data_IF_201087347372
#
_entry.id   IF_201087347372
#
_cell.length_a   1.000
_cell.length_b   1.000
_cell.length_c   1.000
_cell.angle_alpha   90.00
_cell.angle_beta   90.00
_cell.angle_gamma   90.00
#
_symmetry.space_group_name_H-M   'P 1'
#
loop_
_entity.id
_entity.type
_entity.pdbx_description
1 polymer ?
#
# COMPACT_ATOMS: atom_id res chain seq x y z
N UNK A 1 29.69 13.32 -75.74
CA UNK A 1 30.07 12.53 -74.67
C UNK A 1 29.11 12.41 -73.33
N UNK A 2 28.77 11.29 -73.54
CA UNK A 2 27.12 11.21 -72.15
C UNK A 2 27.51 10.89 -71.02
N UNK A 3 27.23 11.94 -70.02
CA UNK A 3 27.49 12.10 -68.70
C UNK A 3 26.02 11.18 -67.81
N UNK A 4 26.63 10.14 -67.22
CA UNK A 4 25.62 9.68 -66.58
C UNK A 4 25.64 10.17 -64.68
N UNK A 5 23.99 10.61 -64.82
CA UNK A 5 23.95 10.95 -63.47
C UNK A 5 23.72 9.71 -62.98
N UNK A 6 24.74 9.32 -61.50
CA UNK A 6 24.47 8.43 -60.47
C UNK A 6 23.20 8.96 -59.56
N UNK A 7 22.11 9.04 -59.36
CA UNK A 7 20.66 9.12 -58.16
C UNK A 7 21.64 8.68 -56.99
N UNK A 8 21.75 9.10 -56.17
CA UNK A 8 21.99 8.31 -54.82
C UNK A 8 20.78 8.23 -53.92
N UNK A 9 20.09 7.72 -53.47
CA UNK A 9 18.88 7.67 -52.80
C UNK A 9 19.71 7.57 -51.09
N UNK A 10 19.03 9.03 -50.51
CA UNK A 10 19.46 9.28 -49.29
C UNK A 10 18.13 8.91 -48.84
N UNK A 11 18.29 7.03 -48.09
CA UNK A 11 17.15 7.25 -47.04
C UNK A 11 17.15 7.78 -45.91
N UNK A 12 16.38 8.49 -45.62
CA UNK A 12 16.31 9.04 -44.49
C UNK A 12 15.51 8.17 -43.28
N UNK A 13 16.20 7.85 -42.61
CA UNK A 13 15.71 6.50 -41.36
C UNK A 13 14.90 7.79 -40.26
N UNK A 14 14.10 7.36 -40.04
CA UNK A 14 13.30 8.25 -39.22
C UNK A 14 13.19 8.10 -38.04
N UNK A 15 14.18 8.12 -36.82
CA UNK A 15 14.26 7.67 -35.78
C UNK A 15 12.85 8.19 -35.03
N UNK A 16 12.19 7.02 -34.71
CA UNK A 16 10.91 7.18 -33.91
C UNK A 16 11.40 7.65 -32.44
N UNK A 17 10.93 8.48 -31.89
CA UNK A 17 11.35 9.18 -30.85
C UNK A 17 10.33 8.64 -29.63
N UNK A 18 10.18 7.19 -29.16
CA UNK A 18 9.43 7.15 -28.02
C UNK A 18 9.39 8.09 -27.10
N UNK A 19 8.17 8.82 -27.10
CA UNK A 19 7.62 9.64 -26.24
C UNK A 19 7.12 8.73 -25.17
N UNK A 20 8.73 8.40 -24.01
CA UNK A 20 7.99 8.05 -22.73
C UNK A 20 6.78 9.15 -22.15
N UNK A 21 5.64 8.29 -22.27
CA UNK A 21 4.54 9.53 -21.69
C UNK A 21 4.77 9.32 -20.12
N UNK A 22 4.83 10.16 -19.65
CA UNK A 22 4.96 10.89 -18.41
C UNK A 22 4.03 10.39 -17.57
N UNK A 23 3.95 9.39 -16.76
CA UNK A 23 2.62 8.67 -16.38
C UNK A 23 2.50 9.58 -14.84
N UNK A 24 1.01 9.88 -14.94
CA UNK A 24 0.53 10.85 -14.04
C UNK A 24 0.86 10.65 -12.15
N UNK A 25 1.43 11.49 -11.70
CA UNK A 25 2.26 11.04 -10.40
C UNK A 25 0.87 10.95 -9.45
N UNK A 26 0.80 9.73 -8.72
CA UNK A 26 -0.02 9.26 -7.57
C UNK A 26 -0.65 10.93 -7.00
N UNK A 27 -1.41 10.65 -6.49
CA UNK A 27 -2.40 11.44 -5.49
C UNK A 27 -1.45 11.77 -3.91
N UNK A 28 -1.30 12.37 -2.92
CA UNK A 28 -0.81 12.05 -1.48
C UNK A 28 -1.45 11.31 -0.84
N UNK A 29 -2.97 10.76 -1.21
CA UNK A 29 -3.93 10.39 -0.70
C UNK A 29 -4.36 9.44 -1.70
N UNK A 30 -4.15 7.79 -0.93
CA UNK A 30 -4.67 7.26 -1.68
C UNK A 30 -6.00 7.15 -2.59
N UNK A 31 -6.37 6.91 -3.83
CA UNK A 31 -7.92 7.55 -4.07
C UNK A 31 -8.80 6.86 -3.49
N UNK A 32 -10.36 6.97 -3.45
CA UNK A 32 -12.15 6.47 -2.77
C UNK A 32 -12.90 6.20 -4.11
N UNK A 33 -13.17 4.97 -4.01
CA UNK A 33 -14.10 4.69 -4.70
C UNK A 33 -15.88 4.73 -4.32
N UNK A 34 -16.37 5.48 -4.18
CA UNK A 34 -17.94 5.57 -3.65
C UNK A 34 -17.28 5.18 -1.58
N UNK A 35 -18.31 3.68 -1.85
CA UNK A 35 -17.63 3.27 -0.07
C UNK A 35 -16.61 2.41 -0.28
N UNK A 36 -15.48 2.83 -1.29
CA UNK A 36 -14.76 1.69 -1.11
C UNK A 36 -13.24 2.42 -0.89
N UNK A 37 -12.54 2.20 0.04
CA UNK A 37 -11.12 2.98 -0.09
C UNK A 37 -10.12 1.89 -0.69
N UNK A 38 -8.84 1.97 -1.24
CA UNK A 38 -7.72 1.34 -1.59
C UNK A 38 -6.87 1.60 -1.08
N UNK A 39 -6.02 0.81 -0.57
CA UNK A 39 -4.48 0.83 -0.40
C UNK A 39 -3.33 -0.19 -0.54
N UNK A 40 -1.95 0.54 -0.96
CA UNK A 40 -0.63 -0.97 -0.41
C UNK A 40 -0.03 -0.46 0.31
N UNK A 41 0.88 -1.27 1.09
CA UNK A 41 2.08 -1.38 2.05
C UNK A 41 3.30 -1.46 1.21
N UNK A 42 4.07 -1.18 2.29
CA UNK A 42 5.68 -1.26 1.88
C UNK A 42 6.18 -2.57 0.81
N UNK A 43 5.41 -3.60 1.42
CA UNK A 43 5.73 -4.90 0.69
C UNK A 43 5.08 -5.05 -0.74
N UNK A 44 4.41 -4.56 -1.21
CA UNK A 44 3.49 -4.73 -1.86
C UNK A 44 1.81 -5.43 -2.02
N UNK A 45 1.75 -5.59 -0.93
CA UNK A 45 0.41 -5.90 -0.05
C UNK A 45 -0.51 -4.64 -0.34
N UNK A 46 -1.42 -5.10 -1.57
CA UNK A 46 -2.50 -4.11 -1.41
C UNK A 46 -3.97 -4.45 -1.29
N UNK A 47 -5.05 -3.34 -0.52
CA UNK A 47 -6.19 -3.92 -0.10
C UNK A 47 -7.37 -3.16 -0.33
N UNK A 48 -8.43 -3.15 -0.75
CA UNK A 48 -9.87 -3.11 -0.81
C UNK A 48 -10.36 -2.84 0.07
N UNK A 49 -11.11 -1.69 0.99
CA UNK A 49 -11.72 -1.86 2.07
C UNK A 49 -13.34 -1.14 2.07
N UNK A 50 -14.09 -1.13 2.90
CA UNK A 50 -15.06 -0.64 3.22
C UNK A 50 -15.56 -1.20 4.16
N UNK A 51 -15.46 -0.03 4.82
CA UNK A 51 -15.80 0.55 6.63
C UNK A 51 -17.48 0.80 6.69
N UNK A 52 -18.27 -0.07 7.34
CA UNK A 52 -19.72 0.57 7.27
C UNK A 52 -19.98 0.03 9.12
N UNK A 53 -20.87 1.12 9.20
CA UNK A 53 -21.45 0.83 10.91
C UNK A 53 -22.62 0.95 10.55
N UNK A 54 -23.45 0.19 11.24
CA UNK A 54 -24.89 -0.21 11.78
C UNK A 54 -25.41 0.28 13.38
N UNK A 55 -25.95 1.41 13.62
CA UNK A 55 -25.88 1.33 15.27
C UNK A 55 -24.46 1.35 15.79
N UNK A 56 -24.30 0.42 16.86
CA UNK A 56 -22.95 0.51 17.63
C UNK A 56 -22.03 -0.80 16.99
N UNK A 57 -22.56 -1.36 15.94
CA UNK A 57 -21.49 -2.60 15.36
C UNK A 57 -21.14 -1.87 14.17
N UNK A 58 -20.04 -1.78 13.77
CA UNK A 58 -19.23 -1.33 12.93
C UNK A 58 -18.78 -2.79 12.13
N UNK A 59 -18.62 -2.78 10.74
CA UNK A 59 -17.63 -3.92 10.09
C UNK A 59 -16.71 -3.29 9.60
N UNK A 60 -15.87 -3.56 9.12
CA UNK A 60 -14.44 -3.24 8.30
C UNK A 60 -14.42 -4.75 7.05
N UNK A 61 -14.50 -4.86 6.17
CA UNK A 61 -14.60 -5.30 5.05
C UNK A 61 -13.17 -5.19 4.32
N UNK A 62 -12.56 -6.47 4.49
CA UNK A 62 -10.98 -5.92 3.51
C UNK A 62 -10.79 -6.93 2.27
N UNK A 63 -10.48 -7.17 1.01
CA UNK A 63 -10.61 -7.68 -0.01
C UNK A 63 -8.54 -7.30 -0.48
N UNK A 64 -7.86 -7.99 0.39
CA UNK A 64 -6.40 -8.36 0.53
C UNK A 64 -5.74 -9.09 -0.35
N UNK A 65 -4.38 -8.46 -1.02
CA UNK A 65 -4.12 -9.28 -2.17
C UNK A 65 -2.82 -9.20 -1.86
N UNK A 66 -1.95 -10.00 -1.73
CA UNK A 66 -0.16 -10.32 -1.73
C UNK A 66 0.43 -9.82 -3.31
N UNK A 67 1.77 -9.88 -3.18
CA UNK A 67 2.80 -8.97 -4.50
C UNK A 67 2.83 -10.62 -4.88
N UNK A 68 2.73 -11.45 -4.52
CA UNK A 68 3.38 -12.64 -5.61
C UNK A 68 2.19 -13.20 -6.40
N UNK A 69 2.64 -13.72 -7.80
CA UNK A 69 2.20 -14.09 -8.85
C UNK A 69 0.93 -14.73 -9.07
N UNK A 70 0.79 -15.79 -7.56
CA UNK A 70 -0.37 -17.00 -7.75
C UNK A 70 -0.71 -16.71 -6.47
N UNK A 71 -0.58 -15.38 -5.70
CA UNK A 71 -1.04 -14.91 -4.52
C UNK A 71 -2.90 -14.92 -4.97
N UNK A 72 -3.30 -15.37 -3.87
CA UNK A 72 -4.53 -15.87 -4.14
C UNK A 72 -5.65 -14.14 -3.62
N UNK A 73 -6.99 -13.54 -3.67
CA UNK A 73 -7.27 -12.58 -3.00
C UNK A 73 -8.01 -13.34 -1.86
N UNK A 74 -7.58 -12.74 -0.66
CA UNK A 74 -7.70 -13.01 0.99
C UNK A 74 -9.17 -12.05 1.12
N UNK A 75 -10.18 -12.19 2.11
CA UNK A 75 -11.06 -11.55 2.35
C UNK A 75 -11.20 -11.84 3.80
N UNK A 76 -10.90 -10.81 4.37
CA UNK A 76 -11.23 -10.49 5.69
C UNK A 76 -12.10 -9.67 6.28
N UNK A 77 -12.91 -10.34 7.55
CA UNK A 77 -14.31 -9.42 7.92
C UNK A 77 -13.44 -9.06 9.58
N UNK A 78 -13.50 -7.60 10.15
CA UNK A 78 -13.08 -7.12 11.26
C UNK A 78 -14.37 -6.46 11.93
N UNK A 79 -14.67 -6.47 13.20
CA UNK A 79 -16.07 -6.07 13.44
C UNK A 79 -15.32 -5.62 14.92
N UNK A 80 -16.10 -4.55 15.74
CA UNK A 80 -15.91 -4.17 17.41
C UNK A 80 -16.55 -5.07 18.14
N UNK A 81 -17.83 -6.20 17.36
CA UNK A 81 -18.72 -6.74 18.46
C UNK A 81 -17.78 -7.94 19.00
N UNK A 82 -17.99 -8.67 20.02
CA UNK A 82 -17.73 -10.19 20.31
C UNK A 82 -18.49 -10.97 19.70
N UNK A 83 -17.98 -12.13 18.61
CA UNK A 83 -18.78 -12.96 18.30
C UNK A 83 -18.93 -14.39 19.06
N UNK A 84 -20.55 -14.64 19.27
CA UNK A 84 -20.34 -15.87 19.96
C UNK A 84 -19.50 -16.87 19.76
N UNK A 85 -19.83 -17.68 20.90
CA UNK A 85 -18.65 -19.68 20.59
C UNK A 85 -19.15 -19.94 19.47
N UNK A 86 -20.74 -20.17 19.40
CA UNK A 86 -21.36 -20.83 18.11
C UNK A 86 -22.35 -19.98 17.46
N UNK A 87 -22.33 -20.00 16.05
CA UNK A 87 -23.42 -19.49 15.91
C UNK A 87 -23.01 -19.34 14.10
N UNK A 88 -23.77 -18.75 13.59
CA UNK A 88 -23.89 -18.77 11.51
C UNK A 88 -23.48 -17.31 11.58
N UNK A 89 -22.33 -16.94 11.04
CA UNK A 89 -21.96 -15.69 10.18
C UNK A 89 -22.67 -15.78 8.86
N UNK A 90 -23.48 -15.29 8.29
CA UNK A 90 -23.92 -15.51 7.14
C UNK A 90 -23.47 -14.30 5.70
N UNK A 91 -23.35 -14.42 4.60
CA UNK A 91 -23.30 -13.38 3.35
C UNK A 91 -24.32 -13.53 2.63
N UNK A 92 -25.08 -12.10 2.52
CA UNK A 92 -26.23 -12.37 1.11
C UNK A 92 -25.63 -11.31 0.42
N UNK A 93 -25.73 -11.73 -1.26
CA UNK A 93 -25.72 -10.62 -1.75
C UNK A 93 -26.76 -9.99 -2.49
N UNK A 94 -27.46 -8.58 -2.73
CA UNK A 94 -28.64 -8.72 -3.11
C UNK A 94 -29.51 -9.05 -2.81
N UNK A 95 -29.57 -9.86 -1.61
CA UNK A 95 -30.79 -11.07 -0.29
C UNK A 95 -30.44 -12.07 -0.86
N UNK A 96 -29.36 -12.98 -2.28
CA UNK A 96 -29.34 -13.85 -2.13
C UNK A 96 -28.10 -14.14 -1.19
N UNK A 97 -28.54 -15.95 -0.59
CA UNK A 97 -27.36 -16.04 0.57
C UNK A 97 -26.06 -16.53 -0.52
N UNK A 98 -25.29 -16.13 -0.17
CA UNK A 98 -23.80 -16.85 -1.38
C UNK A 98 -23.18 -18.02 0.22
N UNK A 99 -23.15 -17.33 1.09
CA UNK A 99 -22.52 -18.39 2.20
C UNK A 99 -23.25 -17.91 3.72
N UNK A 100 -22.95 -19.34 4.70
CA UNK A 100 -22.82 -19.27 6.04
C UNK A 100 -22.38 -20.17 6.87
N UNK A 101 -21.59 -19.61 7.08
CA UNK A 101 -20.06 -20.28 7.69
C UNK A 101 -20.72 -20.15 9.44
N UNK A 102 -20.44 -21.42 9.91
CA UNK A 102 -20.31 -21.75 11.59
C UNK A 102 -18.83 -20.89 11.65
N UNK A 103 -19.11 -20.10 13.21
CA UNK A 103 -18.39 -19.10 14.04
C UNK A 103 -17.02 -20.14 14.30
N UNK A 104 -17.19 -21.07 14.76
CA UNK A 104 -16.62 -22.57 15.50
C UNK A 104 -15.81 -22.93 14.28
N UNK A 105 -16.04 -23.26 13.00
CA UNK A 105 -15.31 -23.75 11.77
C UNK A 105 -14.75 -22.64 11.56
N UNK A 106 -14.92 -21.51 11.14
CA UNK A 106 -14.06 -20.31 10.68
C UNK A 106 -13.04 -20.15 11.73
N UNK A 107 -13.23 -20.15 13.22
CA UNK A 107 -12.21 -20.05 14.25
C UNK A 107 -11.04 -20.73 14.39
N UNK A 108 -11.85 -22.31 13.86
CA UNK A 108 -10.52 -23.78 13.72
C UNK A 108 -9.86 -23.28 12.26
N UNK A 109 -10.31 -22.64 11.38
CA UNK A 109 -9.80 -22.58 10.01
C UNK A 109 -8.61 -21.12 10.03
N UNK A 110 -8.68 -20.56 11.28
CA UNK A 110 -7.82 -19.02 11.44
C UNK A 110 -6.41 -19.29 11.11
N UNK A 111 -5.51 -20.36 12.06
CA UNK A 111 -4.24 -20.79 11.84
C UNK A 111 -3.72 -20.90 10.49
N UNK A 112 -4.80 -21.40 9.62
CA UNK A 112 -4.58 -22.00 8.46
C UNK A 112 -4.40 -20.74 7.26
N UNK A 113 -4.52 -19.66 7.57
CA UNK A 113 -4.71 -18.45 6.35
C UNK A 113 -3.58 -17.43 6.99
N UNK A 114 -2.46 -17.54 6.48
CA UNK A 114 -1.30 -16.60 6.32
C UNK A 114 -1.57 -15.29 5.71
N UNK A 115 -1.67 -14.42 7.07
CA UNK A 115 -2.07 -12.95 6.35
C UNK A 115 -0.69 -12.71 5.53
N UNK A 116 -0.64 -11.58 4.36
CA UNK A 116 0.23 -11.32 4.05
C UNK A 116 1.60 -10.38 4.74
N UNK A 117 2.62 -10.45 4.48
CA UNK A 117 3.49 -9.55 5.46
C UNK A 117 3.36 -7.99 5.33
N UNK A 118 3.11 -7.35 6.04
CA UNK A 118 3.26 -5.63 5.97
C UNK A 118 1.67 -5.49 6.16
N UNK A 119 0.91 -6.42 5.85
CA UNK A 119 -0.54 -6.24 6.22
C UNK A 119 -1.08 -6.01 7.75
N UNK A 120 -2.03 -4.98 8.56
CA UNK A 120 -2.26 -4.93 9.47
C UNK A 120 -3.92 -4.77 9.46
N UNK A 121 -4.61 -5.54 10.30
CA UNK A 121 -6.62 -4.97 10.55
C UNK A 121 -6.36 -4.34 11.23
N UNK A 122 -7.56 -3.28 11.13
CA UNK A 122 -8.36 -2.89 12.13
C UNK A 122 -8.14 -3.83 13.70
N UNK A 123 -7.91 -2.66 14.57
CA UNK A 123 -8.39 -3.63 15.88
C UNK A 123 -9.95 -3.78 16.56
N UNK A 124 -10.03 -4.89 16.83
CA UNK A 124 -11.30 -5.75 17.09
C UNK A 124 -11.19 -7.20 16.66
N UNK A 125 -12.61 -7.85 16.80
CA UNK A 125 -12.27 -9.41 16.70
C UNK A 125 -12.57 -9.35 14.90
N UNK A 126 -11.57 -10.40 14.41
CA UNK A 126 -11.73 -10.37 12.88
C UNK A 126 -11.37 -11.82 11.88
N UNK A 127 -11.74 -12.17 11.58
CA UNK A 127 -11.82 -13.62 11.08
C UNK A 127 -11.28 -13.37 9.29
N UNK A 128 -10.74 -14.34 8.95
CA UNK A 128 -10.64 -14.49 6.96
C UNK A 128 -11.44 -15.47 6.67
N UNK A 129 -12.00 -15.09 5.63
CA UNK A 129 -12.92 -15.71 4.98
C UNK A 129 -12.45 -16.76 4.47
N UNK A 130 -13.14 -17.83 4.20
CA UNK A 130 -12.59 -19.47 3.56
C UNK A 130 -11.84 -18.79 1.95
N UNK A 131 -10.82 -19.55 1.86
CA UNK A 131 -9.77 -19.27 0.85
C UNK A 131 -9.88 -20.04 -0.77
N UNK A 132 -9.58 -19.68 -1.41
CA UNK A 132 -10.14 -20.40 -2.71
C UNK A 132 -11.61 -20.28 -3.42
N UNK A 133 -11.60 -21.55 -4.00
CA UNK A 133 -13.11 -21.53 -4.75
C UNK A 133 -14.30 -20.36 -4.04
N UNK A 134 -13.98 -20.69 -2.99
CA UNK A 134 -15.41 -20.11 -1.97
C UNK A 134 -15.02 -18.72 -2.37
N UNK A 135 -13.96 -18.30 -1.59
CA UNK A 135 -13.29 -16.39 -1.69
C UNK A 135 -14.02 -16.03 -3.14
N UNK A 136 -13.25 -16.93 -4.43
CA UNK A 136 -13.69 -16.47 -5.46
C UNK A 136 -14.99 -15.99 -5.82
N UNK A 137 -15.93 -17.37 -5.80
CA UNK A 137 -17.35 -17.20 -5.79
C UNK A 137 -18.25 -15.66 -5.23
N UNK A 138 -17.55 -15.98 -3.40
CA UNK A 138 -17.90 -14.56 -3.08
C UNK A 138 -17.59 -13.30 -3.88
N UNK A 139 -16.51 -12.92 -4.14
CA UNK A 139 -15.91 -11.99 -5.13
C UNK A 139 -16.83 -11.72 -6.28
N UNK A 140 -16.97 -12.73 -7.18
CA UNK A 140 -17.82 -12.62 -8.26
C UNK A 140 -19.31 -12.47 -8.21
N UNK A 141 -19.70 -12.78 -6.92
CA UNK A 141 -21.26 -12.67 -6.48
C UNK A 141 -20.93 -10.78 -5.86
N UNK A 142 -20.17 -10.36 -5.31
CA UNK A 142 -19.81 -9.40 -5.03
C UNK A 142 -20.18 -8.30 -6.12
N UNK A 143 -18.88 -8.57 -6.98
CA UNK A 143 -18.70 -7.74 -8.18
C UNK A 143 -20.14 -7.38 -9.26
N UNK A 144 -21.26 -8.44 -9.29
CA UNK A 144 -21.95 -8.46 -9.74
C UNK A 144 -23.27 -8.04 -8.84
N UNK A 145 -23.32 -7.96 -8.11
CA UNK A 145 -24.22 -7.42 -6.85
C UNK A 145 -24.03 -5.66 -6.77
N UNK A 146 -24.66 -5.01 -5.96
CA UNK A 146 -24.80 -3.84 -5.29
C UNK A 146 -24.57 -3.57 -4.11
N UNK A 147 -25.25 -4.89 -2.99
CA UNK A 147 -25.16 -4.87 -1.22
C UNK A 147 -24.74 -5.93 -0.92
N UNK A 148 -23.33 -6.30 -0.27
CA UNK A 148 -23.35 -7.20 0.82
C UNK A 148 -23.99 -6.82 2.04
N UNK A 149 -24.91 -7.74 2.58
CA UNK A 149 -25.58 -8.01 3.90
C UNK A 149 -24.63 -9.14 4.40
N UNK A 150 -23.78 -8.57 5.77
CA UNK A 150 -22.78 -9.36 6.69
C UNK A 150 -24.08 -9.45 7.99
N UNK A 151 -24.45 -10.88 8.08
CA UNK A 151 -25.43 -11.39 9.14
C UNK A 151 -24.20 -11.76 10.46
N UNK A 152 -24.40 -10.82 11.43
CA UNK A 152 -23.39 -11.60 12.45
C UNK A 152 -24.19 -12.02 13.80
N UNK A 153 -23.91 -13.04 13.84
CA UNK A 153 -24.79 -13.74 14.79
C UNK A 153 -24.42 -13.05 16.25
N UNK A 154 -25.66 -13.08 17.54
CA UNK A 154 -25.47 -12.43 18.57
C UNK A 154 -25.15 -13.09 19.62
N UNK A 155 -24.92 -13.05 20.78
CA UNK A 155 -25.37 -14.03 22.05
C UNK A 155 -26.59 -14.07 22.32
N UNK A 156 -26.39 -15.26 22.89
CA UNK A 156 -28.07 -15.81 23.71
C UNK A 156 -28.70 -14.76 23.97
N UNK A 157 -30.14 -14.09 23.57
CA UNK A 157 -31.14 -13.86 23.87
C UNK A 157 -30.84 -12.20 23.50
N UNK A 158 -30.14 -11.62 22.26
CA UNK A 158 -29.72 -10.96 21.13
C UNK A 158 -29.95 -10.87 19.96
N UNK A 159 -30.19 -10.19 19.23
CA UNK A 159 -31.12 -10.36 17.73
C UNK A 159 -30.00 -10.60 16.85
N UNK A 160 -29.55 -10.81 16.11
CA UNK A 160 -28.28 -11.02 14.88
C UNK A 160 -28.25 -9.76 14.38
N UNK A 161 -27.42 -9.30 13.76
CA UNK A 161 -27.10 -7.85 13.33
C UNK A 161 -26.63 -7.88 11.84
N UNK A 162 -27.28 -7.48 10.82
CA UNK A 162 -27.57 -7.02 9.34
C UNK A 162 -26.72 -5.77 9.23
N UNK A 163 -25.39 -6.13 8.87
CA UNK A 163 -24.70 -5.11 8.21
C UNK A 163 -24.61 -4.89 6.49
N UNK A 164 -25.04 -4.16 5.98
CA UNK A 164 -25.38 -4.02 4.83
C UNK A 164 -24.18 -3.21 4.14
N UNK A 165 -23.24 -3.41 3.58
CA UNK A 165 -22.03 -2.98 2.40
C UNK A 165 -21.95 -2.79 1.43
N UNK A 166 -22.52 -1.22 0.99
CA UNK A 166 -22.46 -1.32 -0.81
C UNK A 166 -21.47 -1.50 -1.05
N UNK A 167 -21.30 -2.42 -2.59
CA UNK A 167 -21.11 -2.71 -3.56
C UNK A 167 -20.55 -1.76 -4.63
N UNK A 168 -21.19 -0.60 -4.26
CA UNK A 168 -20.75 0.08 -5.61
C UNK A 168 -19.16 0.80 -5.29
N UNK A 169 -18.50 1.06 -6.18
CA UNK A 169 -17.33 1.44 -6.32
C UNK A 169 -16.40 0.38 -6.16
N UNK A 170 -16.90 -0.90 -6.01
CA UNK A 170 -15.79 -2.31 -5.49
C UNK A 170 -14.96 -2.95 -6.73
N UNK A 171 -15.70 -2.65 -7.91
CA UNK A 171 -14.88 -2.85 -8.72
C UNK A 171 -13.81 -1.91 -9.73
N UNK A 172 -14.09 -1.00 -9.27
CA UNK A 172 -13.38 -0.37 -9.82
C UNK A 172 -11.88 -0.02 -8.91
N UNK A 173 -12.02 -0.44 -7.40
CA UNK A 173 -11.57 -1.19 -5.98
C UNK A 173 -10.37 -2.29 -6.74
N UNK A 174 -10.92 -2.76 -7.24
CA UNK A 174 -10.36 -4.35 -7.42
C UNK A 174 -9.63 -4.11 -8.85
N UNK A 175 -10.07 -3.36 -9.67
CA UNK A 175 -9.21 -2.59 -11.25
C UNK A 175 -7.96 -1.89 -10.63
N UNK A 176 -8.33 -1.20 -9.72
CA UNK A 176 -7.04 -0.37 -8.78
C UNK A 176 -6.18 -1.61 -8.59
N UNK A 177 -6.25 -2.25 -7.50
CA UNK A 177 -5.48 -2.94 -7.20
C UNK A 177 -4.77 -4.26 -8.14
N UNK A 178 -5.64 -5.12 -9.05
CA UNK A 178 -4.82 -5.15 -10.03
C UNK A 178 -3.97 -4.24 -10.91
N UNK A 179 -4.17 -3.16 -11.69
CA UNK A 179 -3.15 -2.14 -11.89
C UNK A 179 -2.07 -2.22 -11.20
N UNK A 180 -2.60 -1.58 -10.05
CA UNK A 180 -1.20 -1.55 -9.14
C UNK A 180 0.13 -2.94 -8.54
N UNK A 181 -0.42 -4.22 -9.20
CA UNK A 181 -0.03 -5.26 -8.88
C UNK A 181 0.46 -5.77 -10.11
N UNK A 182 0.43 -5.06 -11.36
CA UNK A 182 0.70 -5.52 -12.55
C UNK A 182 -0.84 -6.92 -13.06
N UNK A 183 -1.37 -7.00 -12.42
CA UNK A 183 -2.35 -8.04 -12.11
C UNK A 183 -3.18 -8.12 -13.95
N UNK A 184 -3.48 -6.55 -14.12
CA UNK A 184 -4.44 -6.46 -15.35
C UNK A 184 -4.22 -6.82 -16.72
N UNK A 185 -4.93 -7.94 -17.47
CA UNK A 185 -4.56 -8.61 -18.85
C UNK A 185 -4.08 -10.07 -18.63
N UNK A 186 -3.56 -10.09 -16.90
CA UNK A 186 -2.76 -11.89 -16.54
C UNK A 186 -4.11 -12.49 -16.31
N UNK A 187 -3.79 -13.95 -16.22
CA UNK A 187 -4.76 -14.97 -15.19
C UNK A 187 -5.39 -14.63 -13.61
N UNK A 188 -4.40 -13.57 -13.57
CA UNK A 188 -4.55 -13.52 -11.79
C UNK A 188 -5.27 -12.35 -11.68
N UNK A 189 -5.62 -11.40 -12.82
CA UNK A 189 -7.00 -10.32 -12.48
C UNK A 189 -8.17 -10.71 -11.58
N UNK A 190 -8.43 -9.81 -10.94
CA UNK A 190 -9.78 -9.90 -10.25
C UNK A 190 -10.76 -9.41 -10.93
N UNK A 191 -10.89 -8.76 -12.10
CA UNK A 191 -11.87 -7.76 -12.30
C UNK A 191 -11.62 -8.24 -13.65
N UNK A 192 -10.93 -8.34 -14.49
CA UNK A 192 -10.99 -8.60 -16.07
C UNK A 192 -9.52 -9.71 -16.20
N UNK A 193 -9.38 -11.12 -15.89
CA UNK A 193 -8.66 -12.28 -16.26
C UNK A 193 -8.32 -12.28 -17.77
N UNK A 194 -7.29 -11.97 -18.10
CA UNK A 194 -6.45 -12.15 -19.52
C UNK A 194 -5.88 -13.47 -19.62
N UNK A 195 -5.38 -13.75 -21.01
CA UNK A 195 -3.98 -14.76 -20.90
C UNK A 195 -3.17 -14.83 -20.77
N UNK A 196 -1.96 -13.64 -20.21
CA UNK A 196 -0.87 -13.68 -19.76
C UNK A 196 -0.85 -14.39 -18.61
N UNK A 197 0.47 -14.73 -18.82
CA UNK A 197 1.02 -15.60 -17.64
C UNK A 197 0.42 -14.78 -16.19
N UNK A 198 0.29 -15.19 -15.09
CA UNK A 198 0.49 -14.40 -13.51
C UNK A 198 2.28 -14.09 -13.28
N UNK A 199 2.40 -13.07 -12.73
CA UNK A 199 4.05 -12.90 -12.56
C UNK A 199 4.06 -12.10 -11.03
N UNK A 200 5.28 -11.88 -10.57
CA UNK A 200 5.38 -11.56 -9.43
C UNK A 200 5.11 -9.73 -9.61
N UNK A 201 4.61 -9.52 -8.61
CA UNK A 201 4.48 -7.67 -8.48
C UNK A 201 5.32 -6.90 -8.23
N UNK A 202 5.45 -6.14 -8.64
CA UNK A 202 6.86 -4.60 -7.81
C UNK A 202 6.17 -4.71 -5.94
N UNK A 203 7.33 -5.10 -5.61
CA UNK A 203 7.63 -5.50 -4.38
C UNK A 203 8.95 -5.49 -3.64
N UNK A 204 8.53 -5.18 -2.12
CA UNK A 204 9.61 -5.49 -0.92
C UNK A 204 9.96 -6.36 -0.35
N UNK A 205 10.62 -6.61 0.14
CA UNK A 205 10.71 -7.90 1.37
C UNK A 205 10.83 -7.40 2.83
N UNK A 206 9.53 -7.38 3.20
CA UNK A 206 9.44 -7.33 4.75
C UNK A 206 11.16 -7.89 5.94
N UNK A 207 10.88 -6.81 6.64
CA UNK A 207 11.99 -7.08 7.79
C UNK A 207 11.32 -6.91 9.47
N UNK A 208 11.34 -7.97 9.53
CA UNK A 208 10.47 -8.32 10.92
C UNK A 208 11.35 -7.70 12.08
N UNK A 209 12.45 -8.20 11.94
CA UNK A 209 13.84 -7.93 13.13
C UNK A 209 15.07 -7.17 12.63
N UNK A 210 15.70 -6.30 13.20
CA UNK A 210 17.15 -5.73 12.90
C UNK A 210 17.84 -6.84 12.86
N UNK A 211 17.70 -7.76 12.94
CA UNK A 211 18.82 -9.09 13.11
C UNK A 211 18.63 -9.69 11.38
N UNK A 212 17.57 -9.25 10.75
CA UNK A 212 17.70 -9.57 9.81
C UNK A 212 18.57 -8.37 8.93
N UNK A 213 18.88 -7.58 9.02
CA UNK A 213 20.07 -6.66 8.26
C UNK A 213 21.23 -7.57 8.10
N UNK A 214 21.57 -7.18 6.81
CA UNK A 214 23.31 -7.83 6.41
C UNK A 214 24.23 -6.94 7.55
N UNK A 215 25.15 -7.27 8.12
CA UNK A 215 26.04 -6.96 9.15
C UNK A 215 26.77 -5.38 8.56
N UNK A 216 27.07 -5.35 7.27
CA UNK A 216 26.82 -3.73 6.48
C UNK A 216 26.11 -2.48 6.82
N UNK A 217 25.38 -3.31 6.34
CA UNK A 217 24.05 -2.16 7.08
C UNK A 217 23.63 -1.96 8.47
N UNK A 218 23.56 -3.00 8.91
CA UNK A 218 23.31 -2.46 10.75
C UNK A 218 24.50 -2.23 10.60
N UNK A 219 25.64 -2.21 10.39
CA UNK A 219 26.48 -1.32 11.29
C UNK A 219 26.28 0.34 10.99
N UNK A 220 25.69 0.51 9.49
CA UNK A 220 25.35 1.98 9.09
C UNK A 220 23.89 2.58 9.88
N UNK A 221 23.01 1.61 10.11
CA UNK A 221 21.96 2.03 10.89
C UNK A 221 22.33 2.11 12.53
N UNK A 222 23.05 1.18 13.05
CA UNK A 222 23.65 1.22 14.24
C UNK A 222 24.62 2.46 14.77
N UNK A 223 25.51 2.91 13.93
CA UNK A 223 26.12 4.37 14.07
C UNK A 223 25.17 5.33 13.65
N UNK A 224 24.08 5.55 13.64
CA UNK A 224 23.22 6.78 13.43
C UNK A 224 22.59 6.82 15.30
N UNK A 225 22.89 8.07 16.06
CA UNK A 225 22.56 8.04 17.41
C UNK A 225 20.85 7.85 17.67
N UNK A 226 20.12 7.83 16.61
CA UNK A 226 18.93 7.38 17.04
C UNK A 226 18.29 6.48 16.66
N UNK A 227 19.37 5.68 15.83
CA UNK A 227 18.56 3.82 15.16
C UNK A 227 18.62 3.10 16.26
N UNK A 228 19.97 3.10 17.62
CA UNK A 228 20.57 2.36 18.03
C UNK A 228 19.53 1.70 19.29
N UNK A 229 18.73 2.21 19.54
CA UNK A 229 17.74 1.60 20.98
C UNK A 229 16.46 1.77 20.06
N UNK A 230 16.01 0.54 19.44
CA UNK A 230 14.09 0.31 19.50
C UNK A 230 13.90 -0.65 19.92
N UNK A 231 12.84 -0.66 20.52
CA UNK A 231 12.18 -2.21 21.10
C UNK A 231 11.95 -3.63 19.90
N UNK A 232 12.27 -4.63 19.98
CA UNK A 232 12.03 -5.55 18.83
C UNK A 232 10.37 -5.50 18.43
N UNK A 233 9.58 -6.08 19.04
CA UNK A 233 8.24 -5.69 19.35
C UNK A 233 7.70 -4.41 18.04
N UNK A 234 8.49 -3.11 18.76
CA UNK A 234 7.34 -2.24 17.88
C UNK A 234 8.46 -2.03 16.27
N UNK A 235 9.77 -2.53 16.18
CA UNK A 235 10.54 -2.35 14.71
C UNK A 235 9.57 -3.58 14.21
N UNK A 236 9.02 -4.76 14.47
CA UNK A 236 8.33 -5.42 13.75
C UNK A 236 7.14 -4.93 12.96
N UNK A 237 6.76 -4.12 14.45
CA UNK A 237 5.31 -3.27 14.24
C UNK A 237 5.39 -2.56 12.58
N UNK A 238 6.57 -1.50 12.27
CA UNK A 238 6.94 -0.21 11.62
C UNK A 238 7.32 -0.89 10.17
N UNK A 239 6.70 -1.86 10.07
CA UNK A 239 6.89 -2.57 8.21
C UNK A 239 7.91 -1.94 7.68
N UNK A 240 9.21 -2.45 7.89
CA UNK A 240 10.57 -2.11 7.32
C UNK A 240 10.56 -2.94 6.66
N UNK A 241 11.17 -2.76 5.47
CA UNK A 241 11.46 -3.43 3.68
C UNK A 241 12.87 -3.30 3.28
N UNK A 242 13.65 -4.36 3.30
CA UNK A 242 14.44 -4.29 1.83
C UNK A 242 13.73 -4.49 0.45
N UNK A 243 13.88 -3.23 -0.38
CA UNK A 243 13.75 -3.07 -1.37
C UNK A 243 14.61 -3.84 -2.33
N UNK A 244 14.26 -4.87 -3.32
CA UNK A 244 15.52 -5.44 -4.26
C UNK A 244 16.06 -4.64 -5.20
N UNK A 245 16.95 -4.32 -5.71
CA UNK A 245 17.32 -3.03 -6.95
C UNK A 245 18.07 -3.95 -7.88
N UNK A 246 18.67 -3.60 -8.96
CA UNK A 246 19.19 -4.12 -9.95
C UNK A 246 20.94 -4.29 -9.60
N UNK A 247 21.47 -4.89 -10.17
CA UNK A 247 22.67 -5.56 -10.42
C UNK A 247 23.03 -5.76 -8.82
N UNK A 248 21.86 -6.62 -8.26
CA UNK A 248 22.07 -7.17 -6.46
C UNK A 248 22.46 -5.94 -5.47
N UNK A 249 21.83 -4.87 -6.02
CA UNK A 249 21.65 -3.66 -4.42
C UNK A 249 20.77 -4.27 -4.16
N UNK A 250 20.48 -3.22 -2.51
CA UNK A 250 19.30 -3.19 -2.06
C UNK A 250 19.19 -2.06 -1.78
N UNK A 251 17.43 -1.48 -1.24
CA UNK A 251 17.45 -0.37 -0.54
C UNK A 251 16.76 -0.39 0.81
N UNK A 252 17.59 -0.69 1.71
CA UNK A 252 16.30 -0.56 3.42
C UNK A 252 15.81 0.47 3.71
N UNK A 253 14.44 0.37 4.10
CA UNK A 253 13.53 1.54 4.52
C UNK A 253 13.33 0.94 5.93
N UNK A 254 14.32 1.57 7.31
CA UNK A 254 14.59 1.08 8.45
C UNK A 254 13.91 2.23 9.15
N UNK A 255 13.35 1.57 10.55
CA UNK A 255 12.91 1.91 11.63
C UNK A 255 14.15 3.01 12.56
N UNK A 256 13.79 4.56 13.25
CA UNK A 256 15.54 4.84 13.68
C UNK A 256 14.82 5.60 15.19
N UNK A 257 14.89 4.01 15.93
CA UNK A 257 14.71 4.71 17.26
C UNK A 257 13.29 4.50 17.63
N UNK A 258 12.57 5.12 19.14
CA UNK A 258 11.44 4.52 19.53
C UNK A 258 10.30 5.71 18.43
N UNK A 259 9.28 5.06 18.28
CA UNK A 259 8.21 6.37 17.74
C UNK A 259 7.69 6.96 18.70
N UNK A 260 7.26 8.32 18.25
CA UNK A 260 6.72 9.35 19.11
C UNK A 260 4.91 8.65 19.01
N UNK A 261 4.38 10.02 19.71
CA UNK A 261 2.71 9.60 19.70
C UNK A 261 2.00 9.73 18.03
N UNK A 262 2.52 10.22 16.99
CA UNK A 262 1.53 10.11 15.81
C UNK A 262 3.24 10.10 15.02
N UNK A 263 4.35 10.06 15.22
CA UNK A 263 5.60 10.25 14.04
C UNK A 263 6.78 9.08 14.56
N UNK A 264 6.71 8.13 13.06
CA UNK A 264 7.67 6.87 13.47
C UNK A 264 8.55 7.36 12.87
N UNK A 265 10.21 7.49 13.32
CA UNK A 265 11.25 7.97 12.58
C UNK A 265 11.84 6.79 11.50
N UNK A 266 12.49 6.63 10.27
CA UNK A 266 12.96 5.98 9.73
C UNK A 266 14.42 6.17 9.09
N UNK A 267 15.39 5.38 8.62
CA UNK A 267 16.48 6.08 7.85
C UNK A 267 16.50 5.39 6.61
N UNK A 268 16.83 5.44 5.23
CA UNK A 268 17.20 4.71 4.03
C UNK A 268 18.67 4.49 4.12
N UNK A 269 18.78 2.97 4.14
CA UNK A 269 20.05 2.46 4.01
C UNK A 269 20.41 2.25 2.20
N UNK A 270 21.54 2.20 1.33
CA UNK A 270 21.64 1.28 0.29
C UNK A 270 22.83 0.50 0.19
N UNK A 271 22.81 -0.71 -0.13
CA UNK A 271 23.91 -1.85 0.10
C UNK A 271 24.26 -1.75 -1.36
N UNK A 272 25.32 -1.67 -2.18
CA UNK A 272 25.77 -2.27 -3.32
C UNK A 272 26.24 -3.25 -3.09
N UNK A 273 26.19 -3.55 -4.42
CA UNK A 273 26.67 -5.05 -5.37
C UNK A 273 27.97 -5.94 -4.56
N UNK A 274 28.94 -4.62 -3.78
CA UNK A 274 30.52 -4.92 -3.61
C UNK A 274 29.73 -5.26 -1.68
N UNK A 275 28.86 -5.11 -1.10
CA UNK A 275 28.18 -5.27 0.13
C UNK A 275 28.23 -4.07 0.65
N UNK A 276 29.17 -2.75 -0.26
CA UNK A 276 29.26 -1.47 0.76
C UNK A 276 27.82 -1.01 1.36
N UNK A 277 27.72 -0.28 2.45
CA UNK A 277 26.48 0.25 2.76
C UNK A 277 26.60 1.58 3.11
N UNK A 278 25.91 2.22 2.82
CA UNK A 278 25.99 3.46 3.10
C UNK A 278 24.17 4.27 3.72
N UNK A 279 24.00 5.34 4.06
CA UNK A 279 22.87 6.06 4.42
C UNK A 279 22.72 6.69 3.13
N UNK A 280 21.40 6.79 3.05
CA UNK A 280 20.76 7.84 1.95
C UNK A 280 20.46 8.89 2.68
N UNK A 281 20.83 10.36 2.47
CA UNK A 281 20.07 11.19 2.65
C UNK A 281 18.89 11.51 1.70
N UNK A 282 17.70 12.23 1.88
CA UNK A 282 16.99 12.31 1.28
C UNK A 282 16.21 14.10 1.25
N UNK A 283 16.63 14.55 -0.09
CA UNK A 283 16.29 16.04 -0.14
C UNK A 283 14.54 16.68 0.47
N UNK A 284 14.77 17.66 1.08
CA UNK A 284 13.89 18.67 1.76
C UNK A 284 13.96 20.05 0.98
N UNK A 285 12.62 20.64 1.00
CA UNK A 285 12.63 22.47 1.02
C UNK A 285 13.39 22.86 2.14
N UNK A 286 13.77 23.74 2.73
CA UNK A 286 13.59 24.76 3.73
C UNK A 286 13.42 26.07 3.13
N UNK A 287 13.27 26.97 3.85
CA UNK A 287 12.97 28.61 3.60
C UNK A 287 14.31 28.81 2.63
N UNK A 288 15.63 28.61 3.27
CA UNK A 288 16.59 28.79 2.47
C UNK A 288 17.18 27.96 1.75
N UNK A 289 16.26 27.38 0.81
CA UNK A 289 16.60 26.66 -0.22
C UNK A 289 16.43 24.92 0.33
N UNK A 290 17.24 24.04 -0.80
CA UNK A 290 17.15 22.75 -0.35
C UNK A 290 18.04 22.09 0.46
N UNK A 291 17.64 21.50 1.44
CA UNK A 291 18.83 20.54 2.49
C UNK A 291 18.36 19.12 2.38
N UNK A 292 19.90 18.49 2.91
CA UNK A 292 19.48 17.39 3.08
C UNK A 292 19.25 16.76 4.83
N UNK A 293 18.48 15.94 4.60
CA UNK A 293 17.99 15.10 5.78
C UNK A 293 18.08 13.61 6.01
N UNK A 294 18.68 13.13 7.13
CA UNK A 294 19.06 11.65 7.18
C UNK A 294 17.58 11.12 7.53
N UNK A 295 16.64 11.74 8.71
CA UNK A 295 15.52 11.09 9.01
C UNK A 295 14.69 10.82 7.82
N UNK A 296 13.60 10.77 7.79
CA UNK A 296 12.15 10.14 6.85
C UNK A 296 11.27 9.57 8.28
N UNK A 297 10.18 10.72 8.11
CA UNK A 297 9.06 10.37 9.33
C UNK A 297 8.01 9.72 8.39
N UNK A 298 6.99 8.32 9.35
CA UNK A 298 6.03 8.06 8.61
C UNK A 298 6.67 7.38 7.23
N UNK A 299 7.62 6.71 7.36
CA UNK A 299 7.83 6.48 6.00
C UNK A 299 7.48 5.33 5.08
N UNK A 300 6.67 5.27 3.78
CA UNK A 300 5.97 4.62 3.10
C UNK A 300 6.62 4.53 1.71
N UNK A 301 6.88 3.23 1.25
CA UNK A 301 7.67 2.95 0.29
C UNK A 301 6.44 2.42 -0.98
N UNK A 302 6.13 2.93 -2.29
CA UNK A 302 5.54 2.44 -2.93
C UNK A 302 6.41 1.41 -4.36
N UNK A 303 6.35 -0.01 -4.20
CA UNK A 303 7.17 -0.67 -4.89
C UNK A 303 6.47 -0.38 -6.48
N UNK A 304 5.19 -0.22 -6.96
CA UNK A 304 4.91 0.07 -7.79
C UNK A 304 5.05 1.44 -8.97
N UNK A 305 5.71 2.04 -8.11
CA UNK A 305 5.99 3.54 -8.38
C UNK A 305 7.80 3.78 -7.76
N UNK A 306 8.02 2.54 -7.32
CA UNK A 306 9.41 3.35 -6.93
C UNK A 306 9.74 4.31 -5.78
N UNK A 307 8.47 5.14 -5.30
CA UNK A 307 8.59 5.88 -4.50
C UNK A 307 8.41 5.55 -3.37
N UNK A 308 9.63 7.00 -2.45
CA UNK A 308 9.49 6.63 -0.89
C UNK A 308 8.19 8.09 -0.88
N UNK A 309 7.48 7.66 0.06
CA UNK A 309 6.48 9.33 0.56
C UNK A 309 7.15 9.20 1.80
N UNK A 310 6.89 10.59 2.61
CA UNK A 310 7.23 10.85 4.21
C UNK A 310 5.51 11.44 4.71
N UNK A 311 5.17 11.67 5.91
CA UNK A 311 4.21 12.61 5.99
C UNK A 311 4.30 12.54 7.78
N UNK A 312 5.00 13.79 7.99
CA UNK A 312 5.50 14.31 9.33
C UNK A 312 4.29 14.89 9.71
N UNK A 313 3.38 14.19 10.79
CA UNK A 313 2.10 15.10 11.57
C UNK A 313 2.66 15.99 12.57
N UNK A 314 2.05 17.39 12.06
CA UNK A 314 2.10 18.42 13.22
C UNK A 314 1.24 17.99 14.44
N UNK A 315 0.34 17.48 14.86
CA UNK A 315 -0.88 16.89 15.52
C UNK A 315 -1.17 15.64 15.16
N UNK A 316 -1.76 15.03 16.43
CA UNK A 316 -2.49 13.19 16.74
C UNK A 316 -3.25 13.39 15.34
N UNK A 317 -3.98 14.22 14.85
CA UNK A 317 -5.08 14.19 13.61
C UNK A 317 -4.15 14.10 12.48
N UNK A 318 -3.31 14.79 12.23
CA UNK A 318 -2.27 15.04 11.45
C UNK A 318 -2.44 16.30 10.26
N UNK A 319 -3.65 17.14 10.39
CA UNK A 319 -3.72 17.56 9.57
C UNK A 319 -3.32 18.98 8.70
N UNK A 320 -2.19 18.85 9.93
CA UNK A 320 -1.17 20.19 9.80
C UNK A 320 0.25 19.10 9.66
N UNK A 321 1.36 19.73 8.78
CA UNK A 321 2.70 19.06 9.18
C UNK A 321 3.17 18.90 7.94
N UNK A 322 3.97 17.98 6.89
CA UNK A 322 4.59 18.02 6.60
C UNK A 322 4.84 16.79 5.65
N UNK A 323 5.07 16.80 4.32
CA UNK A 323 4.61 15.69 3.44
C UNK A 323 5.71 15.58 2.36
N UNK A 324 6.12 14.78 1.89
CA UNK A 324 7.20 14.65 0.99
C UNK A 324 6.78 12.95 -0.18
N UNK A 325 7.31 13.27 -1.34
CA UNK A 325 7.20 11.77 -2.20
C UNK A 325 8.83 12.38 -2.78
N UNK A 326 9.53 11.07 -2.82
CA UNK A 326 10.88 10.96 -3.66
C UNK A 326 10.58 9.85 -4.46
N UNK A 327 11.51 9.59 -6.11
CA UNK A 327 11.62 8.49 -6.52
C UNK A 327 12.83 8.37 -6.56
N UNK A 328 13.11 6.95 -6.34
CA UNK A 328 14.36 6.30 -6.63
C UNK A 328 14.35 6.32 -8.28
N UNK A 329 15.65 7.25 -8.52
CA UNK A 329 16.34 7.14 -9.65
C UNK A 329 17.39 6.38 -10.49
N UNK A 330 17.89 5.28 -9.46
CA UNK A 330 19.07 4.07 -9.95
C UNK A 330 20.41 4.50 -8.82
N UNK A 331 20.19 5.50 -7.83
CA UNK A 331 21.65 6.31 -7.36
C UNK A 331 21.05 6.59 -6.02
N UNK A 332 19.89 7.37 -5.72
CA UNK A 332 19.13 8.35 -5.25
C UNK A 332 17.96 8.64 -4.79
N UNK A 333 17.54 9.00 -4.18
CA UNK A 333 15.91 9.67 -3.74
C UNK A 333 16.15 11.11 -4.07
N UNK A 334 15.25 11.22 -5.67
CA UNK A 334 15.20 12.52 -5.97
C UNK A 334 13.77 12.54 -5.14
N UNK A 335 13.61 14.58 -4.80
CA UNK A 335 12.09 14.85 -4.30
C UNK A 335 11.75 14.82 -5.35
N UNK A 336 10.67 15.15 -5.90
CA UNK A 336 9.19 14.57 -6.31
C UNK A 336 7.97 15.77 -6.21
N UNK A 337 8.46 15.65 -5.16
CA UNK A 337 6.93 16.82 -4.60
C UNK A 337 7.10 17.13 -3.41
N UNK A 338 7.12 18.39 -2.22
CA UNK A 338 6.69 18.67 -1.02
C UNK A 338 5.66 19.24 -0.66
N UNK A 339 4.82 19.37 -0.30
CA UNK A 339 3.57 20.18 0.82
C UNK A 339 3.80 20.35 2.51
N UNK A 340 3.23 21.42 2.18
CA UNK A 340 2.80 21.50 3.87
C UNK A 340 1.70 22.38 4.11
N UNK A 341 1.12 21.73 5.49
CA UNK A 341 0.60 23.30 5.94
C UNK A 341 0.25 23.62 7.52
N UNK A 342 0.86 24.36 7.65
CA UNK A 342 1.44 25.23 8.67
C UNK A 342 -0.02 25.11 10.32
N UNK A 343 -1.16 25.57 9.99
CA UNK A 343 -2.11 25.46 10.72
C UNK A 343 -2.50 24.34 11.28
N UNK A 344 -2.61 24.30 12.46
CA UNK A 344 -3.58 22.49 12.71
C UNK A 344 -4.57 23.15 13.90
N UNK A 345 -5.72 22.58 13.06
CA UNK A 345 -7.07 23.06 13.45
C UNK A 345 -8.08 22.11 13.53
N UNK A 346 -7.47 20.95 13.92
CA UNK A 346 -8.32 20.01 14.39
C UNK A 346 -9.27 18.93 13.45
N UNK A 347 -9.21 19.56 11.88
CA UNK A 347 -9.64 18.54 10.93
C UNK A 347 -9.62 17.95 10.57
N UNK A 348 -10.22 16.82 9.73
CA UNK A 348 -10.28 15.38 9.03
C UNK A 348 -8.94 16.33 8.07
N UNK A 349 -7.48 15.46 8.03
CA UNK A 349 -6.35 15.78 7.42
C UNK A 349 -7.02 15.48 5.95
N UNK A 350 -7.10 16.77 4.97
CA UNK A 350 -7.00 16.58 3.31
C UNK A 350 -5.33 17.59 2.73
N UNK A 351 -4.59 15.90 2.84
CA UNK A 351 -3.41 16.61 2.06
C UNK A 351 -3.11 16.69 0.53
N UNK A 352 -4.67 16.72 -0.03
CA UNK A 352 -4.59 17.31 -1.39
C UNK A 352 -4.94 18.67 -1.62
N UNK A 353 -5.46 19.31 -0.53
CA UNK A 353 -5.55 21.00 -0.83
C UNK A 353 -4.01 21.76 0.12
N UNK A 354 -3.09 20.74 0.53
CA UNK A 354 -1.67 21.14 0.62
C UNK A 354 -1.42 22.39 0.02
N UNK A 355 -0.18 23.01 0.22
CA UNK A 355 0.08 24.31 -0.52
C UNK A 355 1.73 23.22 -0.36
N UNK A 356 2.28 23.25 -2.07
CA UNK A 356 3.47 22.93 -1.96
C UNK A 356 4.37 23.77 -1.76
N UNK A 357 5.95 23.34 -1.07
CA UNK A 357 7.03 23.63 -1.17
C UNK A 357 7.79 23.42 -2.54
N UNK A 358 7.44 22.51 -2.87
CA UNK A 358 8.11 21.71 -4.16
C UNK A 358 7.26 20.60 -4.87
N UNK A 359 7.45 21.12 -5.94
CA UNK A 359 7.91 22.35 -6.76
C UNK A 359 7.43 23.65 -6.18
N UNK A 360 8.01 24.73 -6.54
CA UNK A 360 6.81 25.73 -6.33
C UNK A 360 5.87 25.68 -7.20
N UNK A 361 4.71 26.21 -7.07
CA UNK A 361 3.80 26.52 -8.07
C UNK A 361 4.29 27.84 -8.80
N UNK A 362 4.27 27.04 -10.23
CA UNK A 362 4.91 28.34 -11.08
C UNK A 362 3.41 29.43 -10.67
N UNK A 363 4.25 30.82 -10.41
CA UNK A 363 3.23 32.00 -10.11
C UNK A 363 2.61 31.71 -11.50
N UNK A 364 1.54 31.51 -11.78
CA UNK A 364 0.90 32.14 -12.88
C UNK A 364 1.05 33.55 -12.75
N UNK A 365 1.36 33.70 -14.39
CA UNK A 365 1.78 35.17 -14.99
C UNK A 365 0.68 35.57 -15.06
#
# INVERSE_FOLDING_TARGET
MTLRLLTFLISATAALVIASGASAQPGRTPPGFESWTVDCGNTGVCFASSFTRTQSVWVDLRIVRDWQAEAQPLVRLTTNTELPQEGILRFDVDGTEIEALPIEQLREMQPTVTAPAGFRPLGGEGFWYPTGPVTVTLLQAMQAGRELTIHLPAAKDADPVAVPVSLQGLKAGFLWLDNQQDRTGTVAAIVAPGADPAKDAPHAIPLVSADQLPPEVAAVWSANRLCSEIDPAIFAGLNAVRVPLDENGSLYIVPCGAPTAYNSPYVAVLSGKDGAARQIHVARMSEKGPVATDLIYNAKWSPADQQLVSYFKGSGVGECGLWNRWVWNGTGLVLLEEATRKTCDGTVPDLSSWSNTWPPKNASN
#
